data_IF_596003329847
#
_entry.id   IF_596003329847
#
_cell.length_a   1.000
_cell.length_b   1.000
_cell.length_c   1.000
_cell.angle_alpha   90.00
_cell.angle_beta   90.00
_cell.angle_gamma   90.00
#
_symmetry.space_group_name_H-M   'P 1'
#
loop_
_entity.id
_entity.type
_entity.pdbx_description
1 polymer ?
#
# COMPACT_ATOMS: atom_id res chain seq x y z
N UNK A 1 -15.07 -18.96 26.74
CA UNK A 1 -14.72 -19.35 25.25
C UNK A 1 -14.50 -17.47 24.54
N UNK A 2 -13.77 -16.49 24.78
CA UNK A 2 -13.77 -15.01 23.69
C UNK A 2 -14.40 -15.09 22.33
N UNK A 3 -15.38 -14.33 22.35
CA UNK A 3 -16.45 -14.55 21.08
C UNK A 3 -15.83 -13.98 19.69
N UNK A 4 -15.41 -15.03 18.58
CA UNK A 4 -14.49 -15.06 17.21
C UNK A 4 -14.87 -13.87 16.60
N UNK A 5 -15.98 -12.66 16.86
CA UNK A 5 -16.10 -11.31 16.80
C UNK A 5 -14.99 -10.28 17.03
N UNK A 6 -14.84 -10.80 18.52
CA UNK A 6 -13.66 -9.59 18.64
C UNK A 6 -12.60 -9.81 18.50
N UNK A 7 -11.71 -11.41 18.62
CA UNK A 7 -10.82 -11.55 17.67
C UNK A 7 -10.58 -10.53 15.87
N UNK A 8 -12.05 -10.40 15.04
CA UNK A 8 -12.35 -9.87 14.01
C UNK A 8 -11.87 -8.44 13.66
N UNK A 9 -12.30 -7.83 15.18
CA UNK A 9 -12.08 -6.62 15.42
C UNK A 9 -10.69 -6.08 15.94
N UNK A 10 -10.24 -6.86 16.76
CA UNK A 10 -9.10 -6.60 17.64
C UNK A 10 -7.16 -6.35 16.06
N UNK A 11 -8.16 -7.63 14.87
CA UNK A 11 -6.81 -7.75 13.76
C UNK A 11 -7.15 -6.23 13.12
N UNK A 12 -8.28 -5.60 13.13
CA UNK A 12 -8.30 -4.39 12.43
C UNK A 12 -8.02 -2.85 13.02
N UNK A 13 -6.94 -3.26 13.80
CA UNK A 13 -6.43 -2.28 14.35
C UNK A 13 -4.72 -2.00 14.30
N UNK A 14 -4.68 -2.90 13.34
CA UNK A 14 -3.00 -2.60 12.54
C UNK A 14 -3.08 -1.46 11.64
N UNK A 15 -2.67 -0.22 12.02
CA UNK A 15 -2.87 1.35 11.39
C UNK A 15 -4.01 1.16 10.95
N UNK A 16 -4.48 2.76 10.84
CA UNK A 16 -5.92 3.13 10.55
C UNK A 16 -5.00 2.76 8.55
N UNK A 17 -6.25 2.17 7.83
CA UNK A 17 -6.20 2.56 6.46
C UNK A 17 -5.99 3.93 5.81
N UNK A 18 -6.17 5.46 6.62
CA UNK A 18 -5.38 6.38 6.31
C UNK A 18 -4.16 6.57 6.65
N UNK A 19 -3.65 6.17 7.39
CA UNK A 19 -2.26 6.28 7.92
C UNK A 19 -0.89 5.16 7.40
N UNK A 20 -1.23 4.12 6.29
CA UNK A 20 -1.16 3.39 5.42
C UNK A 20 -1.07 4.15 4.13
N UNK A 21 -2.29 4.66 3.75
CA UNK A 21 -1.93 5.84 2.64
C UNK A 21 -1.55 6.41 2.57
N UNK A 22 -0.98 7.50 4.13
CA UNK A 22 0.33 8.09 4.17
C UNK A 22 1.62 7.50 3.85
N UNK A 23 2.02 6.77 4.45
CA UNK A 23 2.95 6.40 4.74
C UNK A 23 3.38 5.20 3.34
N UNK A 24 2.70 5.02 2.61
CA UNK A 24 3.06 4.96 0.85
C UNK A 24 3.00 6.01 0.12
N UNK A 25 2.44 7.23 0.37
CA UNK A 25 2.59 7.73 -0.10
C UNK A 25 4.10 8.77 0.00
N UNK A 26 4.34 8.83 1.37
CA UNK A 26 5.49 9.33 1.90
C UNK A 26 6.84 8.64 0.96
N UNK A 27 6.54 6.87 1.01
CA UNK A 27 7.52 6.02 0.63
C UNK A 27 7.48 5.67 -1.02
N UNK A 28 6.34 6.62 -1.36
CA UNK A 28 6.64 6.49 -3.16
C UNK A 28 7.16 8.19 -3.47
N UNK A 29 7.41 8.69 -2.60
CA UNK A 29 7.92 10.51 -3.19
C UNK A 29 9.25 9.76 -4.17
N UNK A 30 9.98 8.66 -3.81
CA UNK A 30 10.66 7.66 -4.89
C UNK A 30 10.41 6.95 -5.50
N UNK A 31 10.28 6.41 -6.62
CA UNK A 31 10.05 5.44 -7.50
C UNK A 31 10.48 3.92 -6.82
N UNK A 32 9.41 3.02 -5.98
CA UNK A 32 9.59 2.29 -5.58
C UNK A 32 9.61 0.94 -6.32
N UNK A 33 9.71 -0.47 -6.29
CA UNK A 33 9.17 -1.18 -6.55
C UNK A 33 7.78 -1.85 -5.52
N UNK A 34 7.23 -2.82 -5.69
CA UNK A 34 6.30 -3.41 -5.34
C UNK A 34 6.87 -4.22 -3.92
N UNK A 35 7.79 -5.02 -4.26
CA UNK A 35 8.75 -5.83 -2.93
C UNK A 35 9.08 -4.74 -1.72
N UNK A 36 9.71 -3.10 -2.37
CA UNK A 36 10.01 -2.50 -1.68
C UNK A 36 9.59 -1.84 -0.45
N UNK A 37 8.05 -1.73 -0.91
CA UNK A 37 6.55 -0.96 -0.46
C UNK A 37 6.49 -2.17 0.42
N UNK A 38 5.85 -3.49 0.15
CA UNK A 38 5.89 -4.66 1.04
C UNK A 38 6.80 -4.56 2.39
N UNK A 39 8.07 -4.98 1.93
CA UNK A 39 9.11 -4.32 3.15
C UNK A 39 8.62 -3.48 4.07
N UNK A 40 8.82 -2.29 3.37
CA UNK A 40 8.52 -0.95 4.05
C UNK A 40 7.36 -0.67 5.09
N UNK A 41 6.05 -1.19 4.56
CA UNK A 41 4.56 -1.41 5.17
C UNK A 41 4.88 -2.41 5.81
N UNK A 42 5.70 -3.66 6.14
CA UNK A 42 5.46 -4.89 6.52
C UNK A 42 4.36 -5.96 6.43
N UNK A 43 3.76 -5.82 5.11
CA UNK A 43 2.57 -6.00 4.57
C UNK A 43 2.60 -7.24 4.28
N UNK A 44 1.35 -7.98 3.66
CA UNK A 44 1.76 -9.53 2.99
C UNK A 44 1.68 -9.23 1.56
N UNK A 45 2.06 -10.19 0.74
CA UNK A 45 2.00 -9.88 -0.80
C UNK A 45 0.64 -9.78 -0.97
N UNK A 46 -0.65 -10.29 -0.75
CA UNK A 46 -1.91 -9.87 -0.83
C UNK A 46 -2.19 -8.57 -0.37
N UNK A 47 -1.97 -7.68 0.65
CA UNK A 47 -2.13 -6.56 1.12
C UNK A 47 -1.95 -5.33 0.01
N UNK A 48 -0.54 -5.71 -0.25
CA UNK A 48 -0.32 -4.65 -1.32
C UNK A 48 -0.65 -4.89 -2.37
N UNK A 49 -0.88 -6.05 -3.18
CA UNK A 49 -1.08 -6.18 -4.42
C UNK A 49 -2.77 -5.90 -4.29
N UNK A 50 -3.57 -6.21 -3.34
CA UNK A 50 -4.80 -4.85 -3.73
C UNK A 50 -4.97 -3.34 -2.49
N UNK A 51 -3.65 -2.92 -2.64
CA UNK A 51 -3.58 -1.82 -1.82
C UNK A 51 -3.20 -1.05 -3.45
N UNK A 52 -2.33 -1.45 -3.79
CA UNK A 52 -1.68 -0.37 -5.12
C UNK A 52 -2.64 -0.32 -6.13
N UNK A 53 -3.37 -1.07 -6.77
CA UNK A 53 -4.28 -0.73 -7.63
C UNK A 53 -5.60 0.14 -6.98
N UNK A 54 -5.52 -0.25 -5.40
CA UNK A 54 -6.71 1.22 -5.19
C UNK A 54 -6.30 2.41 -4.81
N UNK A 55 -5.08 2.62 -4.84
CA UNK A 55 -4.80 3.74 -4.59
C UNK A 55 -4.33 4.49 -5.81
N UNK A 56 -4.14 3.90 -6.99
CA UNK A 56 -4.16 4.01 -8.23
C UNK A 56 -5.71 4.36 -9.11
N UNK A 57 -6.14 3.95 -8.42
CA UNK A 57 -7.93 4.42 -8.64
C UNK A 57 -8.43 5.87 -8.40
N UNK A 58 -8.00 6.03 -6.56
CA UNK A 58 -7.49 7.54 -5.72
C UNK A 58 -6.91 8.48 -6.86
N UNK A 59 -6.12 7.93 -7.25
CA UNK A 59 -5.57 8.90 -8.47
C UNK A 59 -4.15 9.14 -7.66
N UNK A 60 -3.49 8.33 -6.93
CA UNK A 60 -2.51 9.04 -5.69
C UNK A 60 -0.97 8.61 -6.15
N UNK A 61 -1.28 7.22 -6.78
CA UNK A 61 0.07 6.53 -7.20
C UNK A 61 -0.28 6.03 -8.59
N UNK A 62 0.74 6.02 -9.43
CA UNK A 62 0.57 5.25 -10.93
C UNK A 62 1.68 4.19 -10.66
N UNK A 63 1.50 3.38 -12.26
CA UNK A 63 3.04 2.53 -12.90
C UNK A 63 3.64 3.92 -13.25
N UNK A 64 4.82 3.87 -12.83
CA UNK A 64 5.99 4.58 -13.39
C UNK A 64 6.48 3.77 -14.62
N UNK A 65 7.04 1.77 -13.79
CA UNK A 65 7.46 1.72 -15.49
C UNK A 65 7.80 0.23 -14.63
N UNK A 66 7.87 -0.86 -15.70
CA UNK A 66 8.00 -2.60 -15.62
C UNK A 66 9.52 -2.54 -15.98
N UNK A 67 10.37 -2.96 -14.49
CA UNK A 67 11.41 -4.15 -15.08
C UNK A 67 11.21 -5.03 -15.25
N UNK A 68 10.93 -5.73 -16.35
CA UNK A 68 10.95 -7.28 -16.56
C UNK A 68 9.59 -7.81 -16.08
N UNK A 69 9.31 -8.33 -14.69
CA UNK A 69 8.15 -9.05 -13.66
C UNK A 69 7.90 -7.91 -12.64
N UNK A 70 8.95 -6.74 -12.46
CA UNK A 70 8.73 -6.46 -11.38
C UNK A 70 7.95 -5.05 -12.01
N UNK A 71 6.34 -4.22 -11.17
CA UNK A 71 6.09 -2.96 -11.28
C UNK A 71 6.57 -2.24 -10.40
N UNK A 72 7.37 -0.19 -10.95
CA UNK A 72 7.60 0.52 -9.89
C UNK A 72 6.52 1.36 -9.78
N UNK A 73 6.64 1.64 -9.10
CA UNK A 73 5.02 2.89 -8.52
C UNK A 73 5.76 3.98 -8.18
N UNK A 74 5.49 5.00 -8.75
CA UNK A 74 5.26 6.09 -7.91
C UNK A 74 4.43 7.15 -7.55
N UNK A 75 5.05 7.72 -6.58
CA UNK A 75 3.24 8.77 -6.23
C UNK A 75 3.08 9.83 -7.39
N UNK A 76 1.52 9.53 -7.62
CA UNK A 76 0.83 10.23 -8.73
C UNK A 76 1.33 11.82 -8.13
N UNK A 77 2.20 12.65 -8.73
CA UNK A 77 2.44 14.07 -8.25
C UNK A 77 0.90 14.54 -8.76
N UNK A 78 -0.06 15.05 -7.98
CA UNK A 78 -1.42 15.59 -8.79
C UNK A 78 -0.39 17.27 -8.82
N UNK A 79 -0.43 17.48 -10.03
CA UNK A 79 -0.08 18.85 -10.72
C UNK A 79 -0.66 19.90 -10.15
N UNK A 80 -0.18 20.07 -9.04
CA UNK A 80 -0.72 21.38 -8.42
C UNK A 80 0.82 22.65 -8.28
#
# INVERSE_FOLDING_TARGET
MPDCAQERRYRRQRSSPEERRRFVLTALERPRTQAELRDALGMSNSGILHLLPRLERDGLVRPAERVAWTRIWERARGSG
#
